data_IF_138055211917
#
_entry.id   IF_138055211917
#
_cell.length_a   1.000
_cell.length_b   1.000
_cell.length_c   1.000
_cell.angle_alpha   90.00
_cell.angle_beta   90.00
_cell.angle_gamma   90.00
#
_symmetry.space_group_name_H-M   'P 1'
#
loop_
_entity.id
_entity.type
_entity.pdbx_description
1 polymer ?
#
# COMPACT_ATOMS: atom_id res chain seq x y z
N UNK A 1 55.84 -26.88 -24.08
CA UNK A 1 55.20 -27.16 -22.77
C UNK A 1 54.21 -26.00 -23.09
N UNK A 2 52.94 -26.60 -23.38
CA UNK A 2 51.55 -25.75 -22.86
C UNK A 2 51.53 -25.21 -21.09
N UNK A 3 50.93 -24.61 -21.16
CA UNK A 3 50.86 -23.65 -20.25
C UNK A 3 49.48 -24.53 -19.44
N UNK A 4 49.37 -25.10 -18.79
CA UNK A 4 48.34 -25.99 -17.76
C UNK A 4 47.67 -25.40 -16.82
N UNK A 5 48.41 -24.76 -16.03
CA UNK A 5 47.79 -23.46 -15.42
C UNK A 5 46.84 -22.56 -15.43
N UNK A 6 46.71 -21.60 -16.74
CA UNK A 6 45.93 -20.59 -16.73
C UNK A 6 44.78 -20.98 -17.32
N UNK A 7 44.29 -21.89 -17.46
CA UNK A 7 43.05 -22.70 -18.66
C UNK A 7 42.27 -23.00 -17.44
N UNK A 8 42.79 -23.53 -15.33
CA UNK A 8 41.72 -24.45 -15.37
C UNK A 8 40.89 -23.46 -14.13
N UNK A 9 40.94 -22.31 -14.18
CA UNK A 9 39.72 -21.72 -13.49
C UNK A 9 38.81 -21.20 -14.45
N UNK A 10 38.79 -21.31 -15.83
CA UNK A 10 38.03 -20.86 -16.94
C UNK A 10 37.22 -22.12 -17.17
N UNK A 11 37.76 -23.28 -17.05
CA UNK A 11 37.25 -24.62 -17.07
C UNK A 11 36.60 -24.91 -16.08
N UNK A 12 36.77 -24.43 -14.67
CA UNK A 12 35.59 -24.73 -13.56
C UNK A 12 34.60 -24.03 -13.82
N UNK A 13 34.69 -22.78 -13.97
CA UNK A 13 33.48 -22.01 -14.26
C UNK A 13 33.20 -21.98 -15.59
N UNK A 14 32.90 -22.57 -16.54
CA UNK A 14 32.35 -23.20 -17.62
C UNK A 14 31.62 -24.81 -17.01
N UNK A 15 32.20 -25.22 -16.32
CA UNK A 15 31.63 -26.79 -15.43
C UNK A 15 30.68 -26.06 -14.62
N UNK A 16 30.57 -24.96 -13.90
CA UNK A 16 29.63 -24.54 -13.22
C UNK A 16 28.80 -23.67 -13.45
N UNK A 17 28.61 -22.69 -14.84
CA UNK A 17 27.88 -22.60 -15.51
C UNK A 17 26.42 -23.52 -16.13
N UNK A 18 27.38 -25.07 -16.65
CA UNK A 18 26.78 -25.83 -17.38
C UNK A 18 25.72 -26.53 -16.40
N UNK A 19 26.43 -26.83 -15.19
CA UNK A 19 25.57 -27.43 -13.89
C UNK A 19 24.56 -26.42 -13.72
N UNK A 20 24.25 -25.70 -13.08
CA UNK A 20 23.10 -24.36 -12.99
C UNK A 20 22.59 -24.28 -14.80
N UNK A 21 22.79 -24.51 -15.60
CA UNK A 21 21.78 -24.50 -16.24
C UNK A 21 21.37 -26.09 -16.96
N UNK A 22 21.82 -27.07 -16.13
CA UNK A 22 21.32 -28.71 -15.99
C UNK A 22 19.94 -28.62 -15.03
N UNK A 23 20.24 -27.76 -14.17
CA UNK A 23 19.13 -28.01 -12.82
C UNK A 23 17.76 -27.98 -13.53
N UNK A 24 17.12 -29.27 -13.13
CA UNK A 24 15.70 -29.19 -13.67
C UNK A 24 14.79 -28.17 -13.06
N UNK A 25 13.95 -27.58 -13.80
CA UNK A 25 13.25 -26.48 -13.40
C UNK A 25 12.26 -27.64 -12.81
N UNK A 26 12.25 -27.26 -11.36
CA UNK A 26 11.22 -28.35 -10.44
C UNK A 26 9.69 -27.42 -11.13
N UNK A 27 9.36 -28.58 -11.37
CA UNK A 27 7.67 -27.83 -11.56
C UNK A 27 6.39 -28.00 -10.24
N UNK A 28 6.12 -26.52 -10.14
CA UNK A 28 4.80 -26.88 -8.65
C UNK A 28 4.08 -27.11 -9.24
N UNK A 29 3.74 -28.42 -8.49
CA UNK A 29 2.07 -28.66 -8.35
C UNK A 29 1.16 -27.23 -7.73
N UNK A 30 1.15 -26.76 -8.81
CA UNK A 30 0.19 -25.34 -8.07
C UNK A 30 -1.83 -25.81 -8.55
N UNK A 31 -2.67 -25.57 -7.91
CA UNK A 31 -3.63 -25.34 -7.92
C UNK A 31 -4.52 -23.97 -7.38
N UNK A 32 -5.49 -23.73 -8.51
CA UNK A 32 -5.98 -22.30 -8.14
C UNK A 32 -7.59 -22.68 -8.28
N UNK A 33 -8.51 -21.94 -7.08
CA UNK A 33 -9.54 -21.73 -6.96
C UNK A 33 -10.21 -20.42 -7.08
N UNK A 34 -11.39 -20.15 -7.94
CA UNK A 34 -12.23 -19.10 -8.46
C UNK A 34 -13.69 -19.16 -8.24
N UNK A 35 -13.56 -18.55 -7.15
CA UNK A 35 -13.38 -16.94 -6.71
C UNK A 35 -12.61 -17.22 -5.07
N UNK A 36 -12.01 -16.55 -4.97
CA UNK A 36 -11.15 -16.26 -3.62
C UNK A 36 -12.22 -15.97 -2.42
N UNK A 37 -13.18 -15.60 -2.57
CA UNK A 37 -14.11 -15.14 -1.73
C UNK A 37 -15.65 -14.76 -2.37
N UNK A 38 -16.29 -15.28 -1.69
CA UNK A 38 -17.59 -15.14 -1.85
C UNK A 38 -18.90 -15.01 -1.02
N UNK A 39 -19.11 -13.95 -0.87
CA UNK A 39 -20.01 -12.37 0.11
C UNK A 39 -21.44 -12.91 -0.08
N UNK A 40 -22.21 -13.73 0.44
CA UNK A 40 -23.71 -14.46 0.33
C UNK A 40 -24.68 -13.68 1.29
N UNK A 41 -26.02 -13.51 0.83
CA UNK A 41 -27.12 -13.25 1.81
C UNK A 41 -28.33 -14.21 1.47
N UNK A 42 -29.04 -14.65 2.86
CA UNK A 42 -30.23 -15.44 2.83
C UNK A 42 -30.71 -15.37 4.17
N UNK A 43 -31.81 -15.68 4.02
CA UNK A 43 -32.74 -15.88 5.03
C UNK A 43 -32.50 -17.18 6.01
N UNK A 44 -33.28 -17.08 7.08
CA UNK A 44 -33.23 -18.64 7.99
C UNK A 44 -33.93 -19.34 7.36
N UNK A 45 -33.67 -20.78 7.10
CA UNK A 45 -34.15 -21.64 5.95
C UNK A 45 -34.24 -21.94 4.93
N UNK A 46 -33.73 -21.07 4.46
CA UNK A 46 -33.59 -20.95 2.60
C UNK A 46 -31.83 -21.90 2.12
N UNK A 47 -32.06 -22.23 1.14
CA UNK A 47 -30.86 -22.98 0.14
C UNK A 47 -30.37 -22.33 -0.28
N UNK A 48 -29.33 -22.12 -0.75
CA UNK A 48 -28.23 -20.97 -1.63
C UNK A 48 -27.76 -21.94 -2.31
N UNK A 49 -27.76 -21.58 -3.84
CA UNK A 49 -26.69 -22.64 -4.55
C UNK A 49 -25.72 -21.98 -5.67
N UNK A 50 -24.62 -22.29 -5.53
CA UNK A 50 -23.82 -21.58 -6.58
C UNK A 50 -23.03 -22.39 -7.07
N UNK A 51 -21.65 -21.64 -7.77
CA UNK A 51 -20.74 -22.89 -8.62
C UNK A 51 -19.18 -22.20 -8.19
N UNK A 52 -18.14 -23.26 -8.00
CA UNK A 52 -16.66 -22.80 -7.92
C UNK A 52 -16.29 -23.29 -9.15
N UNK A 53 -14.85 -22.90 -9.45
CA UNK A 53 -14.18 -23.26 -10.01
C UNK A 53 -12.48 -23.43 -9.85
N UNK A 54 -12.05 -24.76 -10.15
CA UNK A 54 -11.25 -25.39 -9.72
C UNK A 54 -9.99 -25.54 -11.04
N UNK A 55 -8.32 -25.23 -10.84
CA UNK A 55 -8.05 -25.74 -12.20
C UNK A 55 -6.86 -26.59 -11.19
N UNK A 56 -6.24 -27.12 -12.07
CA UNK A 56 -5.34 -28.33 -11.87
C UNK A 56 -4.37 -27.52 -12.84
N UNK A 57 -3.14 -26.74 -12.34
CA UNK A 57 -1.92 -26.25 -13.19
C UNK A 57 -0.87 -27.64 -12.74
N UNK A 58 -1.12 -28.41 -12.90
CA UNK A 58 0.10 -29.54 -12.31
C UNK A 58 0.13 -30.73 -13.86
N UNK A 59 0.96 -30.73 -14.07
CA UNK A 59 1.04 -32.06 -15.47
C UNK A 59 0.69 -32.99 -15.14
N UNK A 60 0.08 -33.68 -13.98
CA UNK A 60 -0.13 -34.43 -13.59
C UNK A 60 -1.97 -35.11 -13.35
N UNK A 61 -2.13 -36.30 -13.33
CA UNK A 61 -3.41 -36.53 -12.98
C UNK A 61 -3.70 -36.67 -11.46
N UNK A 62 -4.37 -35.43 -10.76
CA UNK A 62 -4.78 -35.55 -9.27
C UNK A 62 -6.08 -35.23 -8.85
N UNK A 63 -6.68 -36.22 -7.83
CA UNK A 63 -7.70 -36.01 -6.59
C UNK A 63 -7.83 -35.42 -6.42
N UNK A 64 -8.64 -34.27 -5.86
CA UNK A 64 -8.11 -33.37 -4.81
C UNK A 64 -9.96 -33.78 -4.02
N UNK A 65 -9.69 -33.04 -2.88
CA UNK A 65 -10.67 -33.78 -1.37
C UNK A 65 -11.10 -32.07 -0.62
N UNK A 66 -12.42 -32.20 -0.86
CA UNK A 66 -13.44 -31.30 0.18
C UNK A 66 -12.96 -30.88 1.16
N UNK A 67 -12.97 -29.83 2.10
CA UNK A 67 -12.89 -29.68 3.58
C UNK A 67 -13.09 -28.45 4.09
N UNK A 68 -14.43 -28.48 5.15
CA UNK A 68 -14.59 -27.26 5.21
C UNK A 68 -14.47 -27.08 6.30
N UNK A 69 -14.36 -25.62 6.80
CA UNK A 69 -13.57 -25.20 8.33
C UNK A 69 -14.44 -23.64 8.47
N UNK A 70 -14.89 -23.43 10.05
CA UNK A 70 -14.49 -22.32 9.80
C UNK A 70 -13.30 -20.94 10.30
N UNK A 71 -13.95 -19.96 10.30
CA UNK A 71 -12.76 -19.34 10.39
C UNK A 71 -13.65 -17.85 10.75
N UNK A 72 -12.46 -17.02 11.63
CA UNK A 72 -12.22 -16.04 12.64
C UNK A 72 -11.16 -15.10 12.38
N UNK A 73 -11.36 -14.16 13.21
CA UNK A 73 -10.53 -13.17 12.66
C UNK A 73 -9.25 -13.45 13.38
N UNK A 74 -7.63 -13.29 12.60
CA UNK A 74 -6.55 -13.47 13.57
C UNK A 74 -5.81 -12.26 13.76
N UNK A 75 -5.88 -11.74 15.20
CA UNK A 75 -5.22 -10.40 15.12
C UNK A 75 -5.59 -9.40 14.52
N UNK A 76 -5.01 -8.48 14.28
CA UNK A 76 -5.31 -7.29 13.08
C UNK A 76 -5.24 -7.33 12.18
N UNK A 77 -4.00 -8.29 10.95
CA UNK A 77 -4.15 -8.24 10.00
C UNK A 77 -5.02 -8.50 8.62
N UNK A 78 -6.00 -9.10 9.33
CA UNK A 78 -7.40 -9.67 8.43
C UNK A 78 -7.05 -11.11 8.02
N UNK A 79 -6.17 -11.44 8.24
CA UNK A 79 -6.03 -13.29 8.13
C UNK A 79 -6.89 -13.93 8.80
N UNK A 80 -7.53 -15.22 8.15
CA UNK A 80 -8.60 -15.91 8.92
C UNK A 80 -7.76 -16.51 9.76
N UNK A 81 -8.28 -16.77 11.21
CA UNK A 81 -7.93 -18.24 11.36
C UNK A 81 -8.38 -19.25 11.35
N UNK A 82 -8.74 -20.43 10.81
CA UNK A 82 -9.51 -21.59 10.58
C UNK A 82 -9.63 -22.48 11.82
N UNK A 83 -10.79 -22.90 11.90
CA UNK A 83 -11.05 -23.60 13.11
C UNK A 83 -12.23 -24.53 12.63
N UNK A 84 -11.08 -26.60 13.05
CA UNK A 84 -12.57 -27.05 12.66
C UNK A 84 -13.41 -27.20 13.49
N UNK A 85 -14.52 -27.14 13.13
CA UNK A 85 -15.89 -27.01 14.13
C UNK A 85 -17.19 -28.26 13.69
N UNK A 86 -17.76 -28.50 14.48
CA UNK A 86 -18.92 -29.65 14.33
C UNK A 86 -20.36 -28.64 14.19
N UNK A 87 -20.05 -26.96 15.11
CA UNK A 87 -20.88 -26.42 14.56
C UNK A 87 -21.20 -24.92 13.55
N UNK A 88 -21.50 -23.94 13.13
CA UNK A 88 -21.79 -23.03 12.56
C UNK A 88 -21.91 -23.29 10.44
N UNK A 89 -21.08 -21.95 9.95
CA UNK A 89 -21.39 -22.73 8.49
C UNK A 89 -20.28 -23.44 7.71
N UNK A 90 -19.54 -24.00 7.92
CA UNK A 90 -19.05 -24.93 8.09
C UNK A 90 -19.82 -26.13 7.72
N UNK A 91 -20.56 -26.38 8.74
CA UNK A 91 -21.65 -27.71 9.03
C UNK A 91 -22.72 -27.56 7.96
N UNK A 92 -23.50 -26.26 7.04
CA UNK A 92 -24.26 -25.77 6.54
C UNK A 92 -23.87 -26.20 5.01
N UNK A 93 -22.71 -26.12 4.75
CA UNK A 93 -22.44 -26.21 3.70
C UNK A 93 -22.14 -27.80 2.88
N UNK A 94 -22.28 -28.03 1.23
CA UNK A 94 -22.26 -29.17 0.83
C UNK A 94 -21.73 -29.25 -0.48
N UNK A 95 -20.74 -30.07 -0.86
CA UNK A 95 -19.95 -30.13 -2.34
C UNK A 95 -19.91 -31.34 -2.35
N UNK A 96 -19.15 -31.82 -3.59
CA UNK A 96 -18.63 -33.35 -3.95
C UNK A 96 -18.02 -33.35 -2.74
N UNK A 97 -17.77 -34.56 -2.66
CA UNK A 97 -16.48 -35.21 -1.76
C UNK A 97 -15.11 -34.52 -2.07
N UNK A 98 -15.03 -35.62 -3.59
CA UNK A 98 -13.75 -35.56 -4.10
C UNK A 98 -13.75 -35.06 -5.93
N UNK A 99 -13.09 -34.84 -6.36
CA UNK A 99 -12.80 -34.22 -7.73
C UNK A 99 -11.54 -34.34 -8.28
N UNK A 100 -11.66 -35.86 -9.55
CA UNK A 100 -10.73 -35.87 -10.31
C UNK A 100 -10.98 -34.94 -11.40
N UNK A 101 -9.12 -34.43 -12.00
CA UNK A 101 -8.73 -33.46 -12.38
C UNK A 101 -7.63 -33.73 -13.48
N UNK A 102 -7.45 -33.88 -14.75
CA UNK A 102 -6.55 -34.47 -15.85
C UNK A 102 -5.48 -33.21 -15.52
N UNK A 103 -3.98 -32.74 -16.13
CA UNK A 103 -3.18 -32.53 -16.09
C UNK A 103 -3.75 -31.08 -17.03
N UNK A 104 -3.80 -29.68 -16.46
CA UNK A 104 -4.20 -28.34 -17.15
C UNK A 104 -5.19 -28.57 -17.12
N UNK A 105 -6.50 -28.88 -16.67
CA UNK A 105 -7.82 -29.22 -16.80
C UNK A 105 -8.60 -28.24 -15.72
N UNK A 106 -9.20 -27.01 -16.19
CA UNK A 106 -9.82 -26.52 -16.01
C UNK A 106 -11.37 -26.48 -15.73
N UNK A 107 -11.75 -27.03 -14.56
CA UNK A 107 -13.41 -27.04 -13.86
C UNK A 107 -14.09 -25.96 -13.63
N UNK A 108 -14.89 -25.19 -14.88
CA UNK A 108 -15.91 -23.95 -14.46
C UNK A 108 -17.17 -24.12 -13.76
N UNK A 109 -17.56 -25.60 -13.31
CA UNK A 109 -18.71 -25.33 -12.30
C UNK A 109 -18.82 -26.66 -11.98
N UNK A 110 -18.11 -26.37 -10.46
CA UNK A 110 -18.31 -27.06 -9.16
C UNK A 110 -19.58 -27.08 -7.98
N UNK A 111 -20.35 -27.72 -8.19
CA UNK A 111 -21.42 -27.03 -7.63
C UNK A 111 -21.27 -26.60 -6.11
N UNK A 112 -21.68 -26.23 -5.33
CA UNK A 112 -21.85 -26.39 -3.66
C UNK A 112 -23.01 -25.96 -3.68
N UNK A 113 -24.12 -26.45 -2.24
CA UNK A 113 -25.28 -25.89 -1.63
C UNK A 113 -24.98 -25.44 -0.23
N UNK A 114 -25.31 -24.37 0.46
CA UNK A 114 -25.44 -23.72 1.67
C UNK A 114 -26.60 -24.20 2.00
N UNK A 115 -26.90 -24.78 3.40
CA UNK A 115 -28.41 -25.10 3.62
C UNK A 115 -28.04 -23.91 5.14
N UNK A 116 -29.11 -22.93 5.22
CA UNK A 116 -29.22 -21.85 6.28
C UNK A 116 -29.95 -22.67 7.14
N UNK A 117 -30.01 -23.26 8.50
CA UNK A 117 -30.75 -23.66 9.39
C UNK A 117 -32.22 -22.45 9.63
N UNK A 118 -33.29 -23.18 10.19
CA UNK A 118 -34.28 -22.35 10.00
C UNK A 118 -34.19 -21.41 11.46
N UNK A 119 -33.37 -21.98 12.41
CA UNK A 119 -32.98 -20.98 13.89
C UNK A 119 -31.60 -20.58 13.53
N UNK A 120 -31.20 -20.31 12.40
CA UNK A 120 -29.86 -19.56 12.44
C UNK A 120 -29.79 -18.22 12.63
N UNK A 121 -29.14 -18.00 13.37
CA UNK A 121 -29.17 -16.44 14.19
C UNK A 121 -28.74 -15.50 13.11
N UNK A 122 -29.46 -14.05 12.96
CA UNK A 122 -29.04 -13.16 12.31
C UNK A 122 -27.27 -12.37 12.42
N UNK A 123 -27.31 -12.03 11.31
CA UNK A 123 -25.70 -11.66 11.28
C UNK A 123 -24.68 -12.71 10.40
N UNK A 124 -23.09 -12.31 10.52
CA UNK A 124 -22.40 -13.12 9.62
C UNK A 124 -22.00 -14.44 10.31
N UNK A 125 -21.72 -15.11 9.36
CA UNK A 125 -21.15 -16.64 9.50
C UNK A 125 -19.99 -16.93 8.10
N UNK A 126 -18.92 -17.57 9.12
CA UNK A 126 -17.96 -17.46 7.75
C UNK A 126 -17.18 -19.08 7.97
N UNK A 127 -16.74 -19.47 6.45
CA UNK A 127 -16.14 -20.51 6.47
C UNK A 127 -15.46 -20.66 5.23
N UNK A 128 -14.47 -21.66 5.04
CA UNK A 128 -14.09 -21.72 3.81
C UNK A 128 -13.90 -23.05 3.51
N UNK A 129 -14.66 -23.51 2.03
CA UNK A 129 -14.37 -24.13 1.20
C UNK A 129 -13.41 -24.46 0.84
N UNK A 130 -12.10 -25.73 1.03
CA UNK A 130 -10.29 -26.01 1.03
C UNK A 130 -10.83 -27.42 0.01
N UNK A 131 -10.05 -27.25 -1.04
CA UNK A 131 -9.74 -28.34 -1.53
C UNK A 131 -8.10 -28.56 -1.41
N UNK A 132 -7.83 -29.52 -1.26
CA UNK A 132 -6.98 -30.49 -0.74
C UNK A 132 -6.38 -31.58 -1.30
N UNK A 133 -4.90 -32.21 -1.77
CA UNK A 133 -4.39 -32.95 -2.35
C UNK A 133 -4.54 -34.48 -1.62
N UNK A 134 -4.61 -34.28 -0.25
CA UNK A 134 -4.43 -35.50 0.55
C UNK A 134 -6.24 -35.55 1.51
N UNK A 135 -6.64 -36.97 1.34
CA UNK A 135 -7.91 -37.54 1.99
C UNK A 135 -7.77 -36.69 3.48
N UNK A 136 -9.10 -35.81 3.92
CA UNK A 136 -9.11 -34.97 5.47
C UNK A 136 -8.50 -35.99 6.26
N UNK A 137 -8.97 -37.68 6.45
CA UNK A 137 -8.29 -38.44 7.15
C UNK A 137 -6.60 -38.59 7.02
N UNK A 138 -5.94 -38.40 6.55
CA UNK A 138 -4.37 -38.35 6.64
C UNK A 138 -4.42 -36.41 7.09
N UNK A 139 -5.37 -35.56 7.08
CA UNK A 139 -4.78 -34.50 7.90
C UNK A 139 -4.98 -34.38 9.21
N UNK A 140 -5.89 -35.38 9.43
CA UNK A 140 -6.48 -35.51 10.89
C UNK A 140 -4.75 -36.31 11.74
N UNK A 141 -3.97 -37.01 11.52
CA UNK A 141 -3.31 -37.75 11.60
C UNK A 141 -2.17 -37.18 11.77
N UNK A 142 -2.03 -36.07 11.11
CA UNK A 142 -0.75 -34.75 11.15
C UNK A 142 0.21 -35.63 9.98
N UNK A 143 0.04 -36.46 9.22
CA UNK A 143 1.20 -36.82 8.73
C UNK A 143 1.26 -36.64 6.84
N UNK A 144 0.38 -35.48 6.72
CA UNK A 144 0.46 -35.19 5.07
C UNK A 144 0.97 -33.32 5.23
N UNK A 145 1.58 -33.45 3.82
CA UNK A 145 1.71 -32.39 3.50
C UNK A 145 1.21 -31.83 2.19
N UNK A 146 0.66 -31.51 2.07
CA UNK A 146 -0.66 -31.43 1.00
C UNK A 146 -0.47 -29.80 0.49
N UNK A 147 -1.02 -29.70 -1.04
CA UNK A 147 -1.25 -28.53 -1.45
C UNK A 147 -2.55 -27.91 -0.57
N UNK A 148 -3.51 -26.70 -0.15
CA UNK A 148 -4.56 -26.70 0.27
C UNK A 148 -4.89 -25.29 -0.01
N UNK A 149 -6.01 -25.51 -0.95
CA UNK A 149 -6.11 -24.13 -1.50
C UNK A 149 -7.95 -24.12 -1.61
N UNK A 150 -8.64 -22.83 -0.98
CA UNK A 150 -10.16 -22.34 -0.96
C UNK A 150 -10.33 -21.29 -0.81
N UNK A 151 -11.71 -21.16 -0.91
CA UNK A 151 -12.24 -19.89 -1.42
C UNK A 151 -12.93 -19.39 0.15
N UNK A 152 -13.54 -18.36 0.48
CA UNK A 152 -13.95 -17.94 2.00
C UNK A 152 -15.16 -17.42 1.86
N UNK A 153 -16.06 -17.82 2.32
CA UNK A 153 -17.40 -17.60 2.40
C UNK A 153 -18.21 -16.91 2.92
N UNK A 154 -18.29 -15.54 3.17
CA UNK A 154 -18.79 -14.66 4.40
C UNK A 154 -20.41 -15.00 3.84
N UNK A 155 -21.07 -15.33 4.45
CA UNK A 155 -22.50 -15.59 4.78
C UNK A 155 -23.23 -14.48 5.34
N UNK A 156 -24.24 -13.43 5.30
CA UNK A 156 -25.07 -12.91 5.89
C UNK A 156 -26.11 -13.49 6.00
N UNK A 157 -26.43 -14.00 7.50
CA UNK A 157 -28.26 -14.60 7.42
C UNK A 157 -28.94 -13.29 7.71
N UNK A 158 -30.08 -13.20 7.32
CA UNK A 158 -30.72 -12.05 7.20
C UNK A 158 -31.42 -11.64 8.77
N UNK A 159 -31.85 -10.90 9.18
CA UNK A 159 -32.58 -10.20 10.15
C UNK A 159 -32.29 -9.25 11.37
N UNK A 160 -32.50 -9.00 11.97
CA UNK A 160 -32.03 -7.92 12.99
C UNK A 160 -30.53 -8.12 13.60
N UNK A 161 -30.08 -7.42 12.56
CA UNK A 161 -28.83 -7.30 13.23
C UNK A 161 -28.04 -5.91 14.04
N UNK A 162 -27.48 -6.10 15.15
CA UNK A 162 -26.92 -5.20 15.44
C UNK A 162 -25.31 -4.58 14.83
N UNK A 163 -25.57 -3.35 14.41
CA UNK A 163 -24.25 -2.75 14.14
C UNK A 163 -23.54 -1.63 14.98
N UNK A 164 -22.15 -2.35 15.03
CA UNK A 164 -21.42 -1.09 15.25
C UNK A 164 -20.13 -1.26 15.67
N UNK A 165 -19.23 -0.24 15.81
CA UNK A 165 -18.04 -0.01 15.73
C UNK A 165 -17.35 1.35 14.98
N UNK A 166 -16.24 1.43 14.84
CA UNK A 166 -15.35 2.88 14.02
C UNK A 166 -13.98 2.57 14.60
N UNK A 167 -13.37 4.11 14.15
CA UNK A 167 -12.09 3.99 14.13
C UNK A 167 -11.70 4.13 15.79
N UNK A 168 -10.63 3.36 16.32
CA UNK A 168 -10.15 3.33 17.69
C UNK A 168 -8.52 4.24 17.53
N UNK A 169 -8.17 4.49 16.26
CA UNK A 169 -6.79 4.80 16.28
C UNK A 169 -6.71 4.94 14.65
N UNK A 170 -5.69 6.50 14.77
CA UNK A 170 -5.25 7.07 13.33
C UNK A 170 -4.18 7.46 13.52
N UNK A 171 -2.93 6.73 12.33
CA UNK A 171 -2.13 7.83 12.72
C UNK A 171 -0.85 7.47 11.09
N UNK A 172 0.29 7.84 11.46
CA UNK A 172 1.50 7.52 10.63
C UNK A 172 2.21 6.59 11.16
N UNK A 173 3.08 5.50 10.16
CA UNK A 173 3.50 4.30 10.37
C UNK A 173 5.21 5.02 11.11
N UNK A 174 5.29 4.04 12.56
CA UNK A 174 6.02 4.41 13.39
C UNK A 174 5.89 5.44 14.11
N UNK A 175 4.27 6.19 14.45
CA UNK A 175 4.09 7.39 15.22
C UNK A 175 4.96 8.67 15.08
N UNK A 176 5.70 8.86 13.49
CA UNK A 176 5.61 9.89 12.54
C UNK A 176 5.15 10.69 12.68
N UNK A 177 6.03 12.36 13.05
CA UNK A 177 5.06 13.61 13.19
C UNK A 177 5.73 14.06 11.79
N UNK A 178 6.90 13.93 11.91
CA UNK A 178 7.59 15.10 10.84
C UNK A 178 8.46 14.23 9.64
N UNK A 179 8.25 14.47 8.43
CA UNK A 179 8.68 13.78 7.29
C UNK A 179 9.65 14.50 6.56
N UNK A 180 10.60 14.28 5.66
CA UNK A 180 11.36 14.91 5.12
C UNK A 180 10.35 15.23 3.44
N UNK A 181 10.10 13.91 3.15
CA UNK A 181 9.20 14.02 1.69
C UNK A 181 8.21 13.21 1.70
N UNK A 182 7.49 13.13 0.68
CA UNK A 182 6.53 11.98 0.69
C UNK A 182 7.50 10.39 -0.01
N UNK A 183 7.06 9.16 0.20
CA UNK A 183 5.24 9.16 0.54
C UNK A 183 5.26 9.25 2.21
N UNK A 184 4.63 9.33 2.66
CA UNK A 184 3.89 9.25 3.96
C UNK A 184 2.82 7.89 4.21
N UNK A 185 3.26 7.05 5.04
CA UNK A 185 2.14 6.13 4.99
C UNK A 185 1.47 6.28 6.24
N UNK A 186 0.40 5.98 6.13
CA UNK A 186 -1.23 6.15 6.95
C UNK A 186 -1.12 4.60 7.41
N UNK A 187 -1.88 4.38 9.31
CA UNK A 187 -3.05 3.37 9.35
C UNK A 187 -4.15 3.63 10.48
N UNK A 188 -4.90 2.95 9.98
CA UNK A 188 -6.00 3.11 11.06
C UNK A 188 -6.44 1.89 11.42
N UNK A 189 -6.74 2.18 12.62
CA UNK A 189 -7.64 0.29 13.15
C UNK A 189 -9.14 0.84 13.79
N UNK A 190 -10.00 -0.07 12.76
CA UNK A 190 -11.45 -0.09 12.72
C UNK A 190 -11.92 -1.31 13.82
N UNK A 191 -12.44 -1.21 14.83
CA UNK A 191 -12.89 -2.56 15.59
C UNK A 191 -14.34 -2.16 15.37
N UNK A 192 -14.90 -3.62 15.07
CA UNK A 192 -16.22 -3.67 14.64
C UNK A 192 -16.64 -4.66 16.31
N UNK A 193 -17.43 -3.98 16.31
CA UNK A 193 -19.00 -4.20 18.00
C UNK A 193 -20.17 -4.67 17.33
N UNK A 194 -20.41 -4.73 15.96
CA UNK A 194 -21.09 -5.90 15.34
C UNK A 194 -21.27 -7.66 14.93
N UNK A 195 -22.58 -7.76 14.87
CA UNK A 195 -22.92 -9.03 14.99
C UNK A 195 -22.83 -9.45 13.45
N UNK A 196 -22.33 -8.72 12.39
CA UNK A 196 -22.06 -9.10 11.11
C UNK A 196 -20.48 -7.99 10.49
N UNK A 197 -19.75 -8.98 9.20
CA UNK A 197 -18.78 -7.94 9.06
C UNK A 197 -19.35 -6.57 8.32
N UNK A 198 -17.81 -6.08 9.18
CA UNK A 198 -18.50 -4.48 8.41
C UNK A 198 -17.33 -3.97 7.17
N UNK A 199 -17.50 -3.62 5.93
CA UNK A 199 -16.33 -3.37 5.00
C UNK A 199 -16.17 -1.37 5.12
N UNK A 200 -15.58 -1.13 5.87
CA UNK A 200 -15.22 0.40 5.83
C UNK A 200 -14.94 1.00 4.55
N UNK A 201 -15.88 2.09 4.19
CA UNK A 201 -15.74 2.36 2.75
C UNK A 201 -15.36 4.20 3.40
N UNK A 202 -14.78 4.51 1.71
CA UNK A 202 -15.05 6.23 2.35
C UNK A 202 -13.33 6.98 2.16
N UNK A 203 -12.85 7.97 2.56
CA UNK A 203 -11.75 8.70 1.94
C UNK A 203 -11.12 9.40 2.88
N UNK A 204 -9.88 9.37 2.65
CA UNK A 204 -8.84 9.97 3.58
C UNK A 204 -8.27 11.10 2.72
N UNK A 205 -8.66 12.62 3.61
CA UNK A 205 -8.57 14.01 2.81
C UNK A 205 -7.05 14.42 3.29
N UNK A 206 -6.30 14.70 2.51
CA UNK A 206 -4.80 15.23 3.41
C UNK A 206 -5.04 16.88 2.73
N UNK A 207 -5.05 18.10 3.55
CA UNK A 207 -4.84 19.14 3.36
C UNK A 207 -3.97 19.89 4.11
N UNK A 208 -3.48 20.96 3.17
CA UNK A 208 -2.01 21.73 3.45
C UNK A 208 -2.11 23.10 4.64
N UNK A 209 -1.55 23.50 5.17
CA UNK A 209 -1.92 24.33 6.23
C UNK A 209 -2.56 25.62 5.39
N UNK A 210 -3.04 25.99 4.56
CA UNK A 210 -3.81 27.39 4.24
C UNK A 210 -5.58 25.77 3.74
N UNK A 211 -5.80 24.70 4.26
CA UNK A 211 -6.64 23.93 3.66
C UNK A 211 -6.86 23.73 2.63
N UNK A 212 -6.10 23.42 1.87
CA UNK A 212 -6.15 23.80 0.29
C UNK A 212 -6.17 21.65 0.59
N UNK A 213 -6.86 21.03 0.42
CA UNK A 213 -6.71 19.75 -0.32
C UNK A 213 -5.92 19.01 -1.17
N UNK A 214 -4.73 18.72 -0.96
CA UNK A 214 -3.30 17.86 -1.22
C UNK A 214 -3.79 16.70 -2.41
N UNK A 215 -4.76 15.68 -1.77
CA UNK A 215 -4.93 14.62 -2.16
C UNK A 215 -6.42 14.00 -1.58
N UNK A 216 -6.96 13.19 -1.88
CA UNK A 216 -7.96 12.07 -1.83
C UNK A 216 -7.61 10.74 -2.01
N UNK A 217 -7.52 9.86 -0.71
CA UNK A 217 -7.04 8.51 -0.84
C UNK A 217 -7.87 7.89 -0.48
N UNK A 218 -8.34 6.31 -0.91
CA UNK A 218 -8.95 5.26 -0.81
C UNK A 218 -8.36 4.49 0.29
N UNK A 219 -8.98 4.72 1.66
CA UNK A 219 -8.07 4.04 2.92
C UNK A 219 -8.13 2.45 2.83
N UNK A 220 -9.25 1.75 1.95
CA UNK A 220 -9.42 0.40 2.12
C UNK A 220 -9.69 0.21 0.79
N UNK A 221 -8.06 0.19 0.34
CA UNK A 221 -8.04 -0.55 -1.09
C UNK A 221 -8.07 -2.26 -1.47
N UNK A 222 -8.27 -2.80 -0.75
CA UNK A 222 -8.37 -4.32 -0.31
C UNK A 222 -9.47 -4.55 -0.61
N UNK A 223 -10.29 -3.62 0.01
CA UNK A 223 -12.42 -4.08 -0.15
C UNK A 223 -11.92 -4.82 1.11
N UNK A 224 -10.99 -4.65 2.36
CA UNK A 224 -11.44 -5.77 3.38
C UNK A 224 -12.37 -5.43 3.85
N UNK A 225 -12.65 -6.62 4.98
CA UNK A 225 -13.51 -6.79 5.99
C UNK A 225 -13.02 -7.30 7.28
N UNK A 226 -13.54 -6.04 8.09
CA UNK A 226 -13.59 -6.59 9.56
C UNK A 226 -14.56 -7.61 10.19
N UNK A 227 -14.14 -8.50 10.53
CA UNK A 227 -15.39 -9.44 11.46
C UNK A 227 -15.59 -9.39 12.76
N UNK A 228 -16.84 -9.78 12.82
CA UNK A 228 -17.61 -9.53 14.29
C UNK A 228 -16.65 -9.73 15.31
N UNK A 229 -16.72 -8.71 16.60
CA UNK A 229 -15.71 -8.67 17.95
C UNK A 229 -14.52 -8.28 17.38
N UNK A 230 -14.09 -7.83 16.04
CA UNK A 230 -12.93 -7.94 16.20
C UNK A 230 -12.12 -6.57 15.66
N UNK A 231 -10.74 -6.46 15.95
CA UNK A 231 -10.30 -5.05 14.92
C UNK A 231 -9.45 -5.44 13.82
N UNK A 232 -9.03 -4.83 12.66
CA UNK A 232 -8.70 -4.64 12.05
C UNK A 232 -7.96 -3.32 11.80
N UNK A 233 -6.49 -3.19 11.22
CA UNK A 233 -5.66 -2.83 10.61
C UNK A 233 -5.78 -2.41 9.41
N UNK A 234 -5.55 -1.37 9.20
CA UNK A 234 -5.43 -0.81 7.20
C UNK A 234 -4.42 0.16 7.41
N UNK A 235 -3.82 -0.12 5.87
CA UNK A 235 -2.39 0.92 5.53
C UNK A 235 -3.09 1.32 4.82
N UNK A 236 -2.37 2.69 4.17
CA UNK A 236 -2.57 3.30 2.81
C UNK A 236 -1.70 4.40 2.77
N UNK A 237 -0.97 4.84 1.48
CA UNK A 237 0.33 5.72 1.53
C UNK A 237 -0.21 6.96 0.41
N UNK A 238 0.31 7.94 1.32
CA UNK A 238 0.62 9.20 0.29
C UNK A 238 1.47 9.37 -0.54
N UNK A 239 1.41 8.12 -1.66
CA UNK A 239 2.39 8.23 -2.75
C UNK A 239 2.83 9.50 -3.43
N UNK A 240 4.48 9.15 -3.13
CA UNK A 240 5.27 10.14 -4.07
C UNK A 240 5.61 9.61 -5.28
N UNK A 241 6.55 9.71 -6.50
CA UNK A 241 7.17 9.83 -7.50
C UNK A 241 7.82 8.35 -7.33
N UNK A 242 8.60 7.78 -6.25
CA UNK A 242 9.43 7.01 -5.90
C UNK A 242 10.74 7.23 -5.07
N UNK A 243 11.35 6.86 -4.77
CA UNK A 243 12.55 7.22 -4.32
C UNK A 243 13.86 7.00 -5.29
N UNK A 244 14.89 7.91 -4.75
CA UNK A 244 16.14 7.47 -6.01
C UNK A 244 17.08 6.62 -4.63
N UNK A 245 17.12 5.29 -5.20
CA UNK A 245 18.20 4.95 -4.34
C UNK A 245 19.26 4.42 -4.96
N UNK A 246 20.68 4.91 -5.11
CA UNK A 246 21.75 5.00 -5.50
C UNK A 246 22.78 4.88 -4.38
N UNK A 247 23.52 3.71 -4.56
CA UNK A 247 24.76 3.14 -3.29
C UNK A 247 25.43 4.80 -3.54
N UNK A 248 25.70 5.67 -2.61
CA UNK A 248 27.11 6.43 -2.34
C UNK A 248 27.76 6.43 -1.26
N UNK A 249 29.03 6.31 -1.48
CA UNK A 249 29.98 5.98 -0.67
C UNK A 249 30.40 7.37 0.00
N UNK A 250 30.14 8.45 0.47
CA UNK A 250 29.99 9.12 0.84
C UNK A 250 28.91 10.53 1.75
N UNK A 251 28.91 10.93 2.91
CA UNK A 251 28.47 11.66 3.29
C UNK A 251 27.66 12.72 2.50
N UNK A 252 28.48 13.61 1.45
CA UNK A 252 28.10 14.54 0.68
C UNK A 252 27.36 14.04 -0.60
N UNK A 253 27.68 12.77 -1.59
CA UNK A 253 26.38 11.96 -1.93
C UNK A 253 25.53 11.91 -1.62
N UNK A 254 25.54 11.17 0.00
CA UNK A 254 23.93 11.26 0.72
C UNK A 254 23.34 12.58 0.92
N UNK A 255 23.73 13.62 1.08
CA UNK A 255 23.40 14.76 1.33
C UNK A 255 22.35 15.46 0.02
N UNK A 256 23.19 14.93 -1.51
CA UNK A 256 22.87 15.82 -2.50
C UNK A 256 21.52 14.43 -3.08
N UNK A 257 21.49 13.08 -2.52
CA UNK A 257 20.72 12.64 -2.90
C UNK A 257 18.98 12.79 -2.15
N UNK A 258 19.34 13.10 -0.91
CA UNK A 258 18.38 13.55 0.37
C UNK A 258 17.49 14.67 -0.67
N UNK A 259 18.10 15.64 -1.28
CA UNK A 259 17.99 16.86 -1.64
C UNK A 259 17.44 16.63 -3.35
N UNK A 260 17.73 15.86 -4.14
CA UNK A 260 16.70 15.50 -5.00
C UNK A 260 15.80 14.26 -4.84
N UNK A 261 15.61 13.74 -3.69
CA UNK A 261 14.62 13.01 -3.52
C UNK A 261 13.47 14.16 -2.34
N UNK A 262 14.05 15.03 -1.96
CA UNK A 262 13.08 16.09 -1.41
C UNK A 262 12.88 17.16 -2.27
N UNK A 263 13.20 17.30 -3.31
CA UNK A 263 12.74 17.92 -4.59
C UNK A 263 11.58 17.40 -5.54
N UNK A 264 12.16 15.75 -5.38
CA UNK A 264 11.38 15.03 -6.55
C UNK A 264 10.17 14.67 -5.83
N UNK A 265 9.68 14.52 -4.22
CA UNK A 265 8.72 14.59 -3.50
C UNK A 265 8.23 15.37 -2.66
N UNK A 266 8.50 17.03 -3.28
CA UNK A 266 8.46 18.01 -2.38
C UNK A 266 6.68 18.10 -1.61
N UNK A 267 6.97 18.58 -0.50
CA UNK A 267 6.06 18.84 0.40
C UNK A 267 6.68 19.78 1.52
N UNK A 268 5.82 20.87 1.63
CA UNK A 268 6.27 21.75 2.65
C UNK A 268 5.25 22.27 3.80
N UNK A 269 5.66 22.23 5.07
CA UNK A 269 4.92 22.63 6.05
C UNK A 269 3.69 21.88 6.89
N UNK A 270 2.48 22.53 7.32
CA UNK A 270 2.23 21.85 8.52
C UNK A 270 0.68 21.16 7.30
N UNK A 271 0.47 19.58 7.52
CA UNK A 271 -0.45 18.80 7.14
C UNK A 271 -1.56 18.36 7.97
N UNK A 272 -2.86 17.63 7.62
CA UNK A 272 -3.61 18.02 8.15
C UNK A 272 -4.45 16.94 7.39
N UNK A 273 -4.58 15.06 7.43
CA UNK A 273 -4.78 13.94 6.82
C UNK A 273 -6.54 13.80 8.30
N UNK A 274 -7.60 14.13 7.25
CA UNK A 274 -8.97 13.95 7.67
C UNK A 274 -9.82 12.37 7.14
N UNK A 275 -9.53 11.85 7.76
CA UNK A 275 -9.93 10.14 7.59
C UNK A 275 -11.47 10.14 7.88
N UNK A 276 -12.56 9.73 6.80
CA UNK A 276 -14.10 9.53 6.98
C UNK A 276 -14.50 8.25 6.48
N UNK A 277 -15.19 7.39 7.19
CA UNK A 277 -15.75 6.35 6.86
C UNK A 277 -16.87 6.25 7.11
N UNK A 278 -17.36 5.58 5.80
CA UNK A 278 -18.97 5.21 6.12
C UNK A 278 -18.98 3.11 6.32
N UNK A 279 -20.05 2.98 7.38
CA UNK A 279 -20.14 1.66 7.03
C UNK A 279 -21.40 1.33 7.94
N UNK A 280 -21.15 -0.22 8.23
CA UNK A 280 -23.05 -1.06 7.88
C UNK A 280 -23.64 -1.46 6.68
N UNK A 281 -24.66 -2.02 6.81
CA UNK A 281 -25.32 -2.32 5.54
C UNK A 281 -25.59 -1.56 4.73
N UNK A 282 -26.31 -0.18 5.38
CA UNK A 282 -26.72 0.84 4.24
C UNK A 282 -26.14 1.92 4.45
N UNK A 283 -24.64 1.64 4.97
CA UNK A 283 -23.41 2.88 5.64
C UNK A 283 -24.14 3.74 5.57
N UNK A 284 -25.02 3.92 6.97
CA UNK A 284 -25.25 5.16 7.52
C UNK A 284 -24.97 5.14 8.69
N UNK A 285 -23.41 4.37 9.49
CA UNK A 285 -22.74 4.39 10.46
C UNK A 285 -21.73 5.02 9.87
N UNK A 286 -21.04 6.49 10.50
CA UNK A 286 -19.85 7.15 10.36
C UNK A 286 -19.28 7.33 11.09
N UNK A 287 -17.42 7.27 10.77
CA UNK A 287 -16.44 7.49 12.08
C UNK A 287 -15.70 8.46 11.36
N UNK A 288 -15.20 9.16 12.12
CA UNK A 288 -13.86 10.44 11.50
C UNK A 288 -12.61 10.21 12.60
N UNK A 289 -11.87 10.41 12.07
CA UNK A 289 -10.46 10.47 12.79
C UNK A 289 -9.74 12.09 12.12
N UNK A 290 -8.67 12.28 13.05
CA UNK A 290 -7.91 13.65 12.01
C UNK A 290 -6.31 13.10 12.65
N UNK A 291 -5.64 13.26 11.94
CA UNK A 291 -4.02 13.74 11.77
C UNK A 291 -3.11 14.58 11.49
N UNK A 292 -2.28 14.98 12.89
CA UNK A 292 -1.79 16.50 11.84
C UNK A 292 -0.32 16.01 11.75
N UNK A 293 0.76 16.18 10.26
CA UNK A 293 2.26 15.72 10.61
C UNK A 293 2.82 17.27 9.75
N UNK A 294 4.02 17.07 9.62
CA UNK A 294 4.85 17.73 9.04
C UNK A 294 5.64 17.13 7.83
N UNK A 295 5.81 17.90 7.08
CA UNK A 295 6.50 17.71 6.01
C UNK A 295 7.41 19.14 5.92
N UNK A 296 8.75 18.48 6.17
CA UNK A 296 10.06 19.58 6.40
C UNK A 296 11.30 19.29 5.75
N UNK A 297 11.37 19.54 4.35
CA UNK A 297 12.49 19.31 3.31
C UNK A 297 13.69 19.98 3.81
N UNK A 298 14.45 19.32 5.32
CA UNK A 298 15.71 20.09 5.52
C UNK A 298 16.80 20.70 4.47
N UNK A 299 17.22 19.36 3.88
CA UNK A 299 18.13 19.84 2.78
C UNK A 299 17.82 20.37 1.82
N UNK A 300 16.90 20.74 1.15
CA UNK A 300 16.56 21.69 0.07
C UNK A 300 16.72 22.79 1.00
N UNK A 301 15.92 23.08 1.60
CA UNK A 301 15.81 24.40 2.68
C UNK A 301 16.93 24.87 2.92
N UNK A 302 18.41 24.54 3.06
CA UNK A 302 19.56 24.63 3.45
C UNK A 302 20.25 25.36 1.89
N UNK A 303 19.96 24.34 1.26
CA UNK A 303 20.49 24.64 -0.14
C UNK A 303 19.62 26.16 -0.70
N UNK A 304 18.28 26.59 -0.80
CA UNK A 304 17.72 27.62 -0.41
C UNK A 304 18.25 28.46 0.07
N UNK A 305 18.67 28.87 1.43
CA UNK A 305 19.29 29.52 2.69
C UNK A 305 20.76 29.96 2.00
N UNK A 306 21.41 28.98 1.58
CA UNK A 306 22.83 29.42 0.83
C UNK A 306 22.63 30.19 -0.39
N UNK A 307 21.58 29.91 -1.37
CA UNK A 307 21.63 30.07 -2.24
C UNK A 307 21.32 31.66 -1.94
N UNK A 308 19.96 32.22 -1.39
CA UNK A 308 19.47 33.74 -1.15
C UNK A 308 20.71 34.25 -0.39
N UNK A 309 21.47 33.49 0.84
CA UNK A 309 22.79 34.43 0.96
C UNK A 309 23.85 34.94 0.10
N UNK A 310 24.34 34.23 -1.35
CA UNK A 310 24.88 34.12 -2.10
C UNK A 310 24.29 35.58 -2.93
N UNK A 311 23.14 35.17 -3.25
CA UNK A 311 22.16 36.21 -3.92
C UNK A 311 22.39 37.45 -3.39
N UNK A 312 22.27 37.65 -2.33
CA UNK A 312 22.61 38.84 -1.84
C UNK A 312 23.60 39.48 -1.34
N UNK A 313 24.81 39.27 -1.31
CA UNK A 313 25.75 39.56 -1.41
C UNK A 313 26.28 39.95 -2.60
N UNK A 314 25.59 38.80 -4.13
CA UNK A 314 26.05 39.07 -5.12
C UNK A 314 25.24 40.76 -5.46
N UNK A 315 23.81 40.40 -5.08
CA UNK A 315 23.11 41.70 -5.42
C UNK A 315 23.26 43.09 -4.61
N UNK A 316 23.85 42.83 -3.47
CA UNK A 316 24.27 43.92 -2.46
C UNK A 316 25.64 44.64 -3.98
N UNK A 317 26.56 43.83 -4.28
CA UNK A 317 27.88 44.08 -4.41
C UNK A 317 27.80 44.68 -6.20
N UNK A 318 26.58 44.48 -6.43
CA UNK A 318 26.45 45.23 -7.90
C UNK A 318 25.62 46.51 -7.92
N UNK A 319 24.54 46.85 -7.10
CA UNK A 319 23.87 48.04 -6.27
C UNK A 319 24.76 48.97 -6.14
N UNK A 320 26.30 48.19 -4.78
CA UNK A 320 27.27 49.25 -4.71
C UNK A 320 28.14 49.82 -5.91
N UNK A 321 28.25 49.05 -6.87
CA UNK A 321 29.07 49.05 -8.20
C UNK A 321 28.30 50.15 -9.48
N UNK A 322 27.17 49.74 -8.91
CA UNK A 322 26.09 50.76 -10.09
C UNK A 322 25.88 51.99 -9.73
N UNK A 323 26.27 52.43 -7.96
CA UNK A 323 25.90 53.49 -7.02
C UNK A 323 27.74 54.31 -8.01
N UNK A 324 28.46 53.54 -7.42
CA UNK A 324 29.40 54.00 -7.64
C UNK A 324 29.66 54.97 -9.56
N UNK A 325 29.70 54.70 -10.42
CA UNK A 325 29.16 54.05 -11.81
C UNK A 325 28.70 55.69 -12.11
N UNK A 326 27.21 55.59 -11.46
CA UNK A 326 26.20 56.78 -11.31
C UNK A 326 27.50 57.89 -10.72
N UNK A 327 27.61 58.13 -9.66
CA UNK A 327 28.73 59.27 -9.01
C UNK A 327 29.66 59.61 -9.87
N UNK A 328 30.32 58.48 -10.66
CA UNK A 328 31.48 58.77 -11.53
C UNK A 328 30.85 59.85 -12.86
N UNK A 329 29.71 59.43 -13.38
CA UNK A 329 29.25 59.73 -14.43
C UNK A 329 28.60 61.18 -14.28
N UNK A 330 27.87 61.26 -13.34
CA UNK A 330 27.51 62.61 -12.18
C UNK A 330 28.68 63.71 -12.44
N UNK A 331 29.73 63.45 -11.80
CA UNK A 331 30.86 64.24 -11.46
C UNK A 331 31.72 64.41 -12.99
N UNK A 332 31.88 63.31 -13.94
CA UNK A 332 32.19 63.51 -15.11
C UNK A 332 31.29 64.61 -15.75
N UNK A 333 30.11 64.23 -16.01
CA UNK A 333 28.99 65.42 -16.49
C UNK A 333 29.03 67.19 -15.68
N UNK A 334 29.52 67.33 -14.39
CA UNK A 334 29.46 68.31 -14.02
C UNK A 334 30.53 69.03 -14.04
N UNK A 335 31.65 68.03 -14.23
CA UNK A 335 33.33 68.69 -14.61
C UNK A 335 32.76 69.33 -16.00
N UNK A 336 32.17 68.71 -16.84
CA UNK A 336 32.57 69.49 -18.82
C UNK A 336 30.97 70.26 -18.12
N UNK A 337 30.33 70.59 -17.93
CA UNK A 337 29.76 71.56 -17.37
C UNK A 337 30.12 73.25 -17.12
N UNK A 338 31.04 72.90 -15.95
CA UNK A 338 32.16 74.05 -15.20
C UNK A 338 32.94 74.48 -16.62
N UNK A 339 33.54 73.32 -17.18
CA UNK A 339 34.52 73.48 -18.55
C UNK A 339 34.15 74.61 -19.46
N UNK A 340 32.70 74.55 -19.99
CA UNK A 340 31.62 75.08 -20.98
C UNK A 340 31.56 76.59 -20.05
N UNK A 341 30.86 76.78 -18.68
CA UNK A 341 31.06 78.18 -18.10
C UNK A 341 31.87 78.73 -17.96
N UNK A 342 33.23 78.12 -18.22
CA UNK A 342 34.60 78.89 -17.79
C UNK A 342 35.03 79.33 -19.01
N UNK A 343 34.64 78.64 -20.34
CA UNK A 343 34.77 79.08 -21.88
C UNK A 343 34.23 80.04 -22.03
N UNK A 344 32.80 80.38 -21.43
CA UNK A 344 31.86 81.41 -21.84
C UNK A 344 31.51 82.11 -20.73
N UNK A 345 31.64 82.39 -19.85
CA UNK A 345 31.70 82.72 -18.61
C UNK A 345 33.20 84.29 -19.15
N UNK A 346 34.04 83.81 -19.51
CA UNK A 346 35.03 84.89 -19.84
C UNK A 346 34.71 85.67 -20.66
N UNK A 347 34.00 85.86 -21.23
CA UNK A 347 33.62 86.87 -22.46
C UNK A 347 32.53 87.70 -22.29
N UNK A 348 32.44 87.86 -20.98
CA UNK A 348 31.51 89.73 -20.56
C UNK A 348 32.64 89.80 -19.49
N UNK A 349 33.58 90.82 -20.20
CA UNK A 349 34.38 91.45 -19.66
C UNK A 349 35.20 93.07 -20.39
N UNK A 350 33.99 93.77 -21.30
CA UNK A 350 34.49 95.17 -21.97
C UNK A 350 33.18 95.29 -21.89
#
# INVERSE_FOLDING_TARGET
MMNFTENLPKFFLSCLIIIVLITPAFKTNALTVSPVRLELEGNPGETIKDELKLNNESDGFQTFYTAFENFEARGESGSPNFVRGTEGLATWITAPENLDLKPNEYRERIPFEIKIPADAEPGGHFAAIFWTTNPPSDLESGIGIGAKVGTLVLLRVLGDIEEGGGIIEFGTLGKQKVFLHRPVDFFYRFRNDGADRIKPDGTANIRNLLGIRSVSLPPNLTEGNVLPDSIRRFEFAWEGKGLLNEEVDNQFGEFWLNVRNEWRNFGLGRYSAKLSLDYGADKQLHSEAKYVFWILPWHLLLVAVILLVILYFVGRREVLAYNEWIVRRTIKHMNQLKEVTRRYGGRKKV
#
